data_IF_186884073577
#
_entry.id   IF_186884073577
#
_cell.length_a   1.000
_cell.length_b   1.000
_cell.length_c   1.000
_cell.angle_alpha   90.00
_cell.angle_beta   90.00
_cell.angle_gamma   90.00
#
_symmetry.space_group_name_H-M   'P 1'
#
loop_
_entity.id
_entity.type
_entity.pdbx_description
1 polymer ?
#
# COMPACT_ATOMS: atom_id res chain seq x y z
N UNK A 1 9.85 17.84 -10.77
CA UNK A 1 9.42 16.85 -10.96
C UNK A 1 8.24 16.18 -10.22
N UNK A 2 8.47 16.22 -8.93
CA UNK A 2 7.36 15.96 -7.81
C UNK A 2 6.24 16.78 -8.01
N UNK A 3 6.13 18.18 -7.78
CA UNK A 3 5.48 19.15 -7.99
C UNK A 3 4.06 18.98 -9.16
N UNK A 4 4.60 18.40 -10.36
CA UNK A 4 3.69 18.02 -11.49
C UNK A 4 2.99 16.83 -11.24
N UNK A 5 3.39 15.80 -10.64
CA UNK A 5 2.62 14.51 -10.41
C UNK A 5 1.94 14.62 -9.01
N UNK A 6 2.33 15.43 -8.16
CA UNK A 6 1.33 15.52 -7.18
C UNK A 6 0.04 16.60 -7.27
N UNK A 7 0.63 17.40 -8.12
CA UNK A 7 -0.79 18.45 -8.53
C UNK A 7 -1.81 17.57 -9.46
N UNK A 8 -1.32 16.87 -10.41
CA UNK A 8 -2.15 15.47 -11.15
C UNK A 8 -3.13 14.82 -10.24
N UNK A 9 -2.22 14.20 -8.92
CA UNK A 9 -3.00 13.18 -8.00
C UNK A 9 -3.94 13.93 -7.43
N UNK A 10 -3.72 15.12 -6.54
CA UNK A 10 -4.54 16.01 -5.96
C UNK A 10 -5.74 16.45 -6.82
N UNK A 11 -5.66 17.12 -8.07
CA UNK A 11 -6.35 17.02 -8.87
C UNK A 11 -7.57 16.25 -9.08
N UNK A 12 -7.46 14.82 -9.43
CA UNK A 12 -7.80 13.67 -9.35
C UNK A 12 -8.60 12.90 -8.33
N UNK A 13 -7.81 13.00 -6.82
CA UNK A 13 -8.40 12.22 -5.98
C UNK A 13 -8.58 12.84 -4.60
N UNK A 14 -9.09 14.43 -5.03
CA UNK A 14 -9.76 15.10 -4.44
C UNK A 14 -11.19 15.19 -4.64
N UNK A 15 -11.78 14.92 -5.68
CA UNK A 15 -12.94 14.95 -6.21
C UNK A 15 -13.21 13.38 -6.31
N UNK A 16 -12.72 12.54 -6.72
CA UNK A 16 -12.98 11.12 -6.39
C UNK A 16 -13.73 10.32 -5.03
N UNK A 17 -12.21 11.21 -3.94
CA UNK A 17 -12.92 11.06 -2.57
C UNK A 17 -14.09 11.57 -2.35
N UNK A 18 -14.78 12.91 -2.85
CA UNK A 18 -15.84 13.66 -2.78
C UNK A 18 -17.37 12.59 -3.15
N UNK A 19 -16.93 12.23 -4.24
CA UNK A 19 -17.69 10.72 -4.78
C UNK A 19 -18.41 10.22 -4.05
N UNK A 20 -17.20 9.05 -3.89
CA UNK A 20 -16.99 7.92 -3.33
C UNK A 20 -18.10 8.77 -1.33
N UNK A 21 -17.66 9.47 -0.88
CA UNK A 21 -18.09 10.24 0.37
C UNK A 21 -19.35 10.27 0.00
N UNK A 22 -20.39 10.60 -0.67
CA UNK A 22 -21.77 10.98 -1.43
C UNK A 22 -22.44 9.86 -1.56
N UNK A 23 -21.41 8.79 -2.52
CA UNK A 23 -21.91 7.55 -2.23
C UNK A 23 -22.48 6.75 -1.38
N UNK A 24 -21.11 6.73 -0.55
CA UNK A 24 -21.45 5.64 0.96
C UNK A 24 -22.43 6.11 1.92
N UNK A 25 -22.91 7.91 1.37
CA UNK A 25 -24.26 8.44 2.04
C UNK A 25 -25.35 7.53 2.02
N UNK A 26 -25.15 7.17 0.44
CA UNK A 26 -26.55 6.51 -0.18
C UNK A 26 -26.64 5.46 -0.07
N UNK A 27 -25.15 4.10 0.08
CA UNK A 27 -24.78 2.99 0.29
C UNK A 27 -23.95 2.57 0.71
N UNK A 28 -23.74 2.42 2.39
CA UNK A 28 -22.69 2.32 3.50
C UNK A 28 -21.75 1.17 3.44
N UNK A 29 -21.87 0.28 2.62
CA UNK A 29 -21.53 -1.08 2.52
C UNK A 29 -21.66 -1.90 3.66
N UNK A 30 -20.97 -2.91 3.54
CA UNK A 30 -20.96 -4.13 4.70
C UNK A 30 -20.27 -3.60 5.93
N UNK A 31 -20.03 -3.69 7.17
CA UNK A 31 -19.44 -3.42 8.15
C UNK A 31 -19.23 -4.46 9.09
N UNK A 32 -18.31 -4.62 9.82
CA UNK A 32 -17.82 -5.69 10.95
C UNK A 32 -18.84 -4.98 12.41
N UNK A 33 -19.77 -6.18 12.65
CA UNK A 33 -20.27 -5.83 13.88
C UNK A 33 -19.49 -5.48 15.03
N UNK A 34 -19.70 -4.85 16.04
CA UNK A 34 -18.87 -4.15 17.53
C UNK A 34 -19.07 -5.81 17.89
N UNK A 35 -19.73 -6.92 18.09
CA UNK A 35 -19.76 -8.08 18.36
C UNK A 35 -18.68 -9.51 18.08
N UNK A 36 -18.02 -8.82 16.80
CA UNK A 36 -17.81 -10.01 16.27
C UNK A 36 -16.46 -9.83 16.89
N UNK A 37 -15.74 -11.20 16.97
CA UNK A 37 -14.44 -11.07 17.61
C UNK A 37 -13.21 -12.59 16.61
N UNK A 38 -12.41 -11.97 16.35
CA UNK A 38 -11.32 -12.29 15.36
C UNK A 38 -10.43 -13.16 16.15
N UNK A 39 -10.14 -14.41 16.71
CA UNK A 39 -9.19 -14.70 17.83
C UNK A 39 -7.85 -14.68 16.88
N UNK A 40 -6.50 -14.46 17.72
CA UNK A 40 -5.45 -14.01 17.15
C UNK A 40 -4.62 -15.15 16.50
N UNK A 41 -4.64 -16.57 16.64
CA UNK A 41 -4.32 -17.54 16.24
C UNK A 41 -5.34 -17.75 14.84
N UNK A 42 -6.04 -17.45 14.63
CA UNK A 42 -6.96 -17.54 13.42
C UNK A 42 -6.21 -16.32 12.29
N UNK A 43 -6.08 -15.26 13.03
CA UNK A 43 -5.60 -14.33 12.31
C UNK A 43 -4.07 -14.65 11.60
N UNK A 44 -3.09 -15.09 12.83
CA UNK A 44 -1.94 -15.69 12.40
C UNK A 44 -1.91 -16.28 11.51
N UNK A 45 -2.94 -17.24 11.13
CA UNK A 45 -2.67 -18.41 10.38
C UNK A 45 -3.23 -18.03 9.02
N UNK A 46 -4.38 -17.75 9.43
CA UNK A 46 -4.64 -16.59 7.84
C UNK A 46 -3.68 -15.60 7.26
N UNK A 47 -3.20 -15.19 8.26
CA UNK A 47 -1.91 -13.90 7.46
C UNK A 47 -0.28 -14.95 7.17
N UNK A 48 -0.15 -16.12 7.53
CA UNK A 48 1.05 -17.10 6.84
C UNK A 48 0.49 -17.52 5.89
N UNK A 49 -0.81 -17.96 5.65
CA UNK A 49 -1.44 -18.41 4.05
C UNK A 49 -1.13 -17.77 3.19
N UNK A 50 -1.56 -16.56 3.31
CA UNK A 50 -1.67 -15.10 2.30
C UNK A 50 0.04 -15.13 2.18
N UNK A 51 0.72 -14.84 3.04
CA UNK A 51 2.11 -14.76 2.62
C UNK A 51 3.00 -16.28 1.68
N UNK A 52 2.61 -17.48 2.35
CA UNK A 52 2.66 -18.88 1.64
C UNK A 52 2.76 -18.27 0.08
N UNK A 53 1.02 -17.80 -0.11
CA UNK A 53 0.64 -17.59 -1.70
C UNK A 53 1.42 -16.96 -2.03
N UNK A 54 1.80 -15.85 -1.75
CA UNK A 54 2.42 -14.88 -2.95
C UNK A 54 3.87 -15.28 -2.50
N UNK A 55 4.85 -16.55 -2.35
CA UNK A 55 5.53 -16.81 -2.38
C UNK A 55 6.56 -16.58 -1.21
N UNK A 56 6.46 -15.86 -0.06
CA UNK A 56 7.20 -15.42 0.85
C UNK A 56 8.03 -17.44 1.28
N UNK A 57 9.54 -17.24 1.18
CA UNK A 57 10.21 -18.35 1.80
C UNK A 57 10.48 -18.33 3.15
N UNK A 58 9.47 -19.40 4.26
CA UNK A 58 9.64 -19.52 5.68
C UNK A 58 10.79 -20.02 6.16
N UNK A 59 11.86 -20.80 4.95
CA UNK A 59 12.99 -21.09 5.22
C UNK A 59 13.76 -20.16 5.11
N UNK A 60 13.42 -18.94 4.95
CA UNK A 60 14.76 -17.95 4.24
C UNK A 60 14.08 -16.70 5.68
N UNK A 61 13.16 -16.99 6.30
CA UNK A 61 12.65 -15.48 7.05
C UNK A 61 11.56 -16.18 8.37
N UNK A 62 10.76 -15.27 8.87
CA UNK A 62 9.75 -15.45 9.80
C UNK A 62 8.41 -13.95 9.92
N UNK A 63 7.52 -14.68 10.43
CA UNK A 63 6.55 -13.71 10.58
C UNK A 63 6.44 -13.46 12.08
N UNK A 64 6.49 -11.87 12.87
CA UNK A 64 5.86 -12.02 14.45
C UNK A 64 5.32 -10.68 14.75
N UNK A 65 4.62 -10.69 15.93
CA UNK A 65 4.05 -9.07 16.49
C UNK A 65 5.14 -8.20 16.76
N UNK A 66 4.93 -6.69 16.16
CA UNK A 66 5.47 -5.54 17.02
C UNK A 66 4.15 -4.63 17.01
N UNK A 67 4.58 -3.52 17.72
CA UNK A 67 3.53 -2.41 17.40
C UNK A 67 3.22 -1.77 16.32
N UNK A 68 4.13 -1.70 16.03
CA UNK A 68 3.92 -1.04 14.01
C UNK A 68 4.73 -2.32 13.25
N UNK A 69 4.22 -2.56 12.13
CA UNK A 69 4.48 -3.84 11.18
C UNK A 69 5.47 -3.09 10.69
N UNK A 70 6.83 -3.60 10.35
CA UNK A 70 7.73 -2.92 8.97
C UNK A 70 8.35 -4.94 8.85
N UNK A 71 9.15 -4.39 7.78
CA UNK A 71 9.91 -5.97 7.03
C UNK A 71 11.46 -5.12 7.49
N UNK A 72 12.55 -6.00 7.88
CA UNK A 72 13.86 -5.91 7.77
C UNK A 72 14.62 -7.30 7.86
N UNK A 73 15.65 -7.47 7.12
CA UNK A 73 16.68 -8.25 6.99
C UNK A 73 17.82 -8.16 7.93
N UNK A 74 18.16 -9.26 8.60
CA UNK A 74 19.54 -9.60 9.21
C UNK A 74 20.76 -9.48 8.20
N UNK A 75 21.33 -10.27 7.27
CA UNK A 75 21.82 -10.75 6.17
C UNK A 75 20.92 -11.33 5.20
N UNK A 76 21.39 -11.37 3.88
CA UNK A 76 20.90 -12.59 3.02
C UNK A 76 20.24 -13.47 3.07
N UNK A 77 19.29 -14.16 3.07
CA UNK A 77 18.70 -15.03 3.08
C UNK A 77 18.28 -15.22 4.37
N UNK A 78 17.68 -14.08 5.47
CA UNK A 78 17.23 -14.16 6.71
C UNK A 78 16.36 -12.17 6.55
N UNK A 79 15.55 -13.05 6.02
CA UNK A 79 14.19 -11.52 5.55
C UNK A 79 12.99 -11.82 6.74
N UNK A 80 12.41 -10.90 7.73
CA UNK A 80 11.84 -11.02 8.10
C UNK A 80 10.65 -9.99 8.14
N UNK A 81 9.80 -10.08 8.52
CA UNK A 81 8.51 -9.22 8.87
C UNK A 81 7.56 -8.77 10.37
N UNK A 82 6.98 -8.12 10.02
CA UNK A 82 6.23 -8.21 12.02
C UNK A 82 4.56 -7.77 11.22
N UNK A 83 3.90 -8.08 11.87
CA UNK A 83 2.37 -7.81 12.14
C UNK A 83 1.98 -7.12 13.32
N UNK A 84 0.95 -6.60 13.38
CA UNK A 84 -0.17 -6.33 14.84
C UNK A 84 -1.62 -7.19 14.76
N UNK A 85 -2.26 -7.59 15.33
CA UNK A 85 -3.28 -7.99 15.27
C UNK A 85 -4.17 -7.30 16.42
N UNK A 86 -5.43 -7.18 15.89
CA UNK A 86 -7.12 -6.63 16.69
C UNK A 86 -8.05 -7.39 16.36
N UNK A 87 -8.33 -8.01 17.88
CA UNK A 87 -9.57 -9.03 17.79
C UNK A 87 -10.82 -8.37 17.22
N UNK A 88 -10.85 -7.24 17.11
CA UNK A 88 -12.33 -6.29 16.98
C UNK A 88 -11.85 -5.73 15.20
N UNK A 89 -10.98 -5.98 14.67
CA UNK A 89 -10.94 -5.79 13.14
C UNK A 89 -9.34 -6.63 12.36
N UNK A 90 -9.55 -7.63 11.87
CA UNK A 90 -8.98 -8.64 11.16
C UNK A 90 -8.57 -8.07 9.91
N UNK A 91 -8.99 -6.95 9.17
CA UNK A 91 -8.78 -6.69 7.69
C UNK A 91 -6.96 -5.86 7.87
N UNK A 92 -7.17 -4.80 9.26
CA UNK A 92 -5.59 -4.25 9.40
C UNK A 92 -4.54 -4.90 9.62
N UNK A 93 -4.38 -5.95 10.08
CA UNK A 93 -3.13 -7.17 10.33
C UNK A 93 -3.15 -7.92 8.86
N UNK A 94 -4.17 -8.35 7.98
CA UNK A 94 -4.41 -8.96 6.66
C UNK A 94 -3.79 -7.87 5.59
N UNK A 95 -4.22 -6.54 5.88
CA UNK A 95 -3.64 -5.88 4.75
C UNK A 95 -2.07 -5.48 5.35
N UNK A 96 -1.65 -5.46 6.64
CA UNK A 96 -0.05 -5.38 6.50
C UNK A 96 0.91 -6.46 6.54
N UNK A 97 0.29 -7.64 6.60
CA UNK A 97 0.67 -9.15 6.47
C UNK A 97 0.98 -8.44 4.67
N UNK A 98 0.06 -8.62 4.00
CA UNK A 98 0.26 -8.17 2.37
C UNK A 98 1.26 -7.34 1.85
N UNK A 99 1.32 -6.27 2.63
CA UNK A 99 1.92 -5.01 2.71
C UNK A 99 3.58 -5.84 2.79
N UNK A 100 3.89 -5.95 3.72
CA UNK A 100 5.36 -6.20 4.40
C UNK A 100 5.67 -7.25 3.49
N UNK A 101 5.45 -8.66 3.49
CA UNK A 101 5.03 -9.90 2.53
C UNK A 101 5.54 -8.98 0.84
N UNK A 102 5.34 -8.07 0.67
CA UNK A 102 5.51 -7.34 -0.37
C UNK A 102 7.32 -7.35 -0.33
N UNK A 103 7.57 -5.94 0.61
CA UNK A 103 8.80 -5.51 1.06
C UNK A 103 9.61 -6.81 1.07
N UNK A 104 9.02 -7.97 1.66
CA UNK A 104 9.82 -9.19 2.25
C UNK A 104 10.37 -10.01 0.53
N UNK A 105 9.32 -10.05 -0.04
CA UNK A 105 9.86 -10.60 -1.39
C UNK A 105 10.65 -9.84 -2.56
N UNK A 106 10.99 -8.56 -1.98
CA UNK A 106 12.06 -7.91 -3.18
C UNK A 106 13.05 -8.55 -2.47
N UNK A 107 13.37 -7.97 -0.95
CA UNK A 107 14.56 -8.19 -0.38
C UNK A 107 15.24 -9.80 -0.77
N UNK A 108 13.96 -11.12 -0.90
CA UNK A 108 14.20 -12.24 -1.30
C UNK A 108 14.20 -12.37 -2.24
N UNK A 109 14.21 -11.44 -3.12
CA UNK A 109 14.45 -11.54 -4.45
C UNK A 109 15.87 -10.95 -5.45
N UNK A 110 16.24 -10.22 -4.06
CA UNK A 110 18.13 -9.68 -4.59
C UNK A 110 18.93 -10.90 -4.63
N UNK A 111 19.92 -10.34 -5.73
CA UNK A 111 20.99 -11.56 -5.95
C UNK A 111 21.66 -11.81 -5.22
N UNK A 112 22.41 -12.68 -4.31
CA UNK A 112 23.10 -13.25 -3.47
C UNK A 112 24.54 -13.00 -4.07
N UNK A 113 25.20 -13.58 -5.67
CA UNK A 113 26.11 -13.18 -5.98
C UNK A 113 26.55 -11.58 -5.58
N UNK A 114 25.68 -11.08 -5.82
CA UNK A 114 25.96 -9.75 -5.20
C UNK A 114 26.22 -8.70 -3.63
N UNK A 115 25.97 -10.08 -3.17
CA UNK A 115 25.90 -9.64 -1.32
C UNK A 115 27.11 -8.87 -0.77
N UNK A 116 26.64 -8.00 0.09
CA UNK A 116 27.81 -6.87 0.73
C UNK A 116 28.17 -5.57 -0.77
N UNK A 117 27.78 -6.23 -1.61
CA UNK A 117 27.87 -4.78 -2.12
C UNK A 117 26.74 -3.44 -2.83
N UNK A 118 26.63 -2.44 -3.37
CA UNK A 118 25.83 -1.59 -3.10
C UNK A 118 24.92 -2.28 -4.80
N UNK A 119 25.66 -2.41 -5.47
CA UNK A 119 24.44 -3.57 -6.12
C UNK A 119 23.81 -4.71 -5.72
N UNK A 120 23.97 -5.34 -4.96
CA UNK A 120 22.86 -6.27 -4.11
C UNK A 120 22.09 -6.35 -3.25
N UNK A 121 21.91 -4.28 -3.12
CA UNK A 121 21.01 -3.73 -2.36
C UNK A 121 19.66 -3.32 -3.01
N UNK A 122 17.89 -2.97 -2.36
CA UNK A 122 17.60 -2.37 -2.60
C UNK A 122 17.28 -1.10 -3.57
N UNK A 123 17.12 -0.62 -4.32
CA UNK A 123 17.67 0.36 -5.26
C UNK A 123 16.90 1.68 -4.61
N UNK A 124 16.25 2.17 -3.96
CA UNK A 124 15.17 3.21 -3.51
C UNK A 124 14.36 2.69 -2.67
N UNK A 125 13.78 3.69 -1.27
CA UNK A 125 12.44 3.69 -0.68
C UNK A 125 11.13 3.22 -1.58
N UNK A 126 11.07 4.03 -2.89
CA UNK A 126 10.22 4.47 -3.70
C UNK A 126 9.87 3.03 -4.56
N UNK A 127 10.93 2.45 -4.88
CA UNK A 127 11.13 0.99 -5.75
C UNK A 127 10.67 0.04 -4.38
N UNK A 128 10.78 0.15 -3.02
CA UNK A 128 10.70 -0.90 -2.05
C UNK A 128 9.36 -0.92 -1.45
N UNK A 129 9.12 0.16 -1.60
CA UNK A 129 6.84 0.84 -1.60
C UNK A 129 6.53 0.17 -2.55
N UNK A 130 6.63 0.39 -3.84
CA UNK A 130 6.25 -0.25 -5.16
C UNK A 130 6.15 -1.55 -5.22
N UNK A 131 6.90 -2.93 -4.12
CA UNK A 131 6.31 -3.88 -4.35
C UNK A 131 5.59 -4.49 -2.84
N UNK A 132 5.64 -3.45 -1.92
CA UNK A 132 4.42 -3.37 -0.80
C UNK A 132 3.18 -3.53 -1.57
N UNK A 133 3.25 -2.71 -2.14
CA UNK A 133 1.74 -1.70 -2.51
C UNK A 133 1.50 -2.76 -3.71
N UNK A 134 2.29 -3.09 -4.72
CA UNK A 134 1.92 -3.94 -6.10
C UNK A 134 1.24 -5.48 -5.21
N UNK A 135 1.69 -5.69 -3.68
CA UNK A 135 1.17 -7.33 -3.29
C UNK A 135 -0.08 -6.71 -2.52
N UNK A 136 0.14 -5.75 -1.48
CA UNK A 136 -0.85 -5.15 -0.97
C UNK A 136 -2.07 -5.07 -1.67
N UNK A 137 -2.01 -4.34 -2.61
CA UNK A 137 -3.32 -3.27 -2.78
C UNK A 137 -3.73 -4.17 -3.81
N UNK A 138 -2.84 -3.76 -5.42
CA UNK A 138 -3.31 -4.61 -6.73
C UNK A 138 -3.71 -6.04 -6.61
N UNK A 139 -2.67 -6.70 -6.02
CA UNK A 139 -3.03 -8.12 -6.03
C UNK A 139 -4.26 -8.43 -4.76
N UNK A 140 -3.75 -8.49 -2.90
CA UNK A 140 -4.13 -8.29 -2.48
C UNK A 140 -5.77 -7.75 -2.31
N UNK A 141 -5.86 -6.82 -2.23
CA UNK A 141 -7.24 -6.16 -2.02
C UNK A 141 -7.98 -6.56 -3.67
N UNK A 142 -7.42 -6.63 -4.45
CA UNK A 142 -8.19 -7.20 -6.15
C UNK A 142 -9.95 -8.40 -5.59
N UNK A 143 -10.40 -7.76 -6.59
CA UNK A 143 -11.67 -8.98 -6.72
C UNK A 143 -11.36 -10.27 -6.58
N UNK A 144 -10.70 -10.54 -7.60
CA UNK A 144 -10.05 -12.28 -7.94
C UNK A 144 -9.45 -12.30 -6.87
N UNK A 145 -8.70 -11.74 -5.98
CA UNK A 145 -7.80 -12.16 -4.68
C UNK A 145 -8.88 -13.36 -3.22
N UNK A 146 -10.26 -11.96 -3.62
CA UNK A 146 -10.76 -12.34 -2.81
C UNK A 146 -12.03 -13.44 -2.65
N UNK A 147 -12.22 -13.62 -4.35
CA UNK A 147 -12.70 -14.92 -4.52
C UNK A 147 -11.65 -16.28 -4.01
N UNK A 148 -10.57 -16.26 -3.86
CA UNK A 148 -9.84 -17.31 -3.40
C UNK A 148 -9.83 -17.20 -2.12
N UNK A 149 -9.20 -15.73 -1.50
CA UNK A 149 -9.15 -15.19 -0.02
C UNK A 149 -10.26 -15.73 0.87
N UNK A 150 -11.70 -15.23 0.64
CA UNK A 150 -13.10 -15.85 1.11
C UNK A 150 -13.55 -17.04 1.88
N UNK A 151 -12.53 -18.00 0.79
CA UNK A 151 -12.96 -19.16 1.10
C UNK A 151 -12.04 -19.67 2.21
N UNK A 152 -11.14 -18.79 2.56
CA UNK A 152 -10.37 -19.17 3.34
C UNK A 152 -10.43 -18.35 4.71
N UNK A 153 -10.91 -17.28 5.00
CA UNK A 153 -11.95 -16.14 5.69
C UNK A 153 -12.99 -16.98 6.56
N UNK A 154 -13.68 -17.72 5.61
CA UNK A 154 -14.96 -18.25 6.27
C UNK A 154 -14.88 -19.29 7.03
N UNK A 155 -13.06 -20.05 6.28
CA UNK A 155 -12.96 -21.27 7.09
C UNK A 155 -12.29 -20.96 8.45
N UNK A 156 -11.89 -19.81 8.18
CA UNK A 156 -10.76 -19.27 9.62
C UNK A 156 -11.92 -18.43 10.84
N UNK A 157 -13.06 -18.03 10.43
CA UNK A 157 -13.63 -17.09 11.31
C UNK A 157 -14.97 -17.91 11.30
N UNK A 158 -15.44 -18.55 11.78
CA UNK A 158 -16.82 -18.64 11.86
C UNK A 158 -17.86 -18.05 12.52
N UNK A 159 -17.90 -17.63 13.79
CA UNK A 159 -18.38 -16.56 14.69
C UNK A 159 -18.71 -15.29 13.98
N UNK A 160 -17.96 -14.68 12.19
CA UNK A 160 -18.82 -13.59 11.86
C UNK A 160 -20.49 -13.69 11.13
N UNK A 161 -20.58 -12.70 11.06
CA UNK A 161 -21.29 -12.68 9.80
C UNK A 161 -21.10 -13.51 8.56
N UNK A 162 -22.10 -13.92 7.46
CA UNK A 162 -21.70 -14.81 6.52
C UNK A 162 -21.36 -13.50 5.02
N UNK A 163 -20.14 -13.50 5.09
CA UNK A 163 -20.16 -12.38 4.46
C UNK A 163 -19.45 -12.90 2.51
N UNK A 164 -20.14 -12.87 1.59
CA UNK A 164 -20.05 -12.91 0.35
C UNK A 164 -18.54 -12.46 -0.13
N UNK A 165 -17.96 -13.52 -1.06
CA UNK A 165 -16.88 -12.69 -1.48
C UNK A 165 -16.55 -11.01 -1.88
N UNK A 166 -17.68 -10.44 -2.74
CA UNK A 166 -18.48 -9.32 -2.73
C UNK A 166 -18.00 -8.50 -1.40
N UNK A 167 -18.68 -8.88 -0.64
CA UNK A 167 -18.23 -8.31 1.00
C UNK A 167 -17.49 -8.30 1.54
N UNK A 168 -17.04 -8.94 1.60
CA UNK A 168 -15.21 -9.28 1.92
C UNK A 168 -14.29 -8.23 1.06
N UNK A 169 -14.14 -8.34 -0.14
CA UNK A 169 -13.71 -7.19 -1.22
C UNK A 169 -14.22 -5.86 -0.64
N UNK A 170 -15.31 -5.40 -0.27
CA UNK A 170 -15.60 -4.27 -0.26
C UNK A 170 -15.45 -3.84 1.06
N UNK A 171 -15.19 -4.34 2.77
CA UNK A 171 -14.55 -4.49 3.61
C UNK A 171 -13.19 -4.24 3.67
N UNK A 172 -12.26 -4.86 2.83
CA UNK A 172 -10.74 -4.19 2.74
C UNK A 172 -10.95 -3.27 1.60
N UNK A 173 -11.38 -2.48 0.63
CA UNK A 173 -11.42 -1.92 0.24
C UNK A 173 -12.29 -0.04 0.54
N UNK A 174 -12.89 -0.08 2.22
CA UNK A 174 -13.18 0.81 2.82
C UNK A 174 -13.02 1.89 2.55
N UNK A 175 -13.19 3.32 1.83
CA UNK A 175 -12.63 4.23 2.27
C UNK A 175 -13.22 4.97 3.18
N UNK A 176 -12.76 5.94 3.63
CA UNK A 176 -13.33 7.14 4.80
C UNK A 176 -12.04 7.68 5.17
N UNK A 177 -12.83 9.15 5.43
CA UNK A 177 -12.00 10.20 6.04
C UNK A 177 -11.44 9.87 7.36
N UNK A 178 -10.17 10.02 7.67
CA UNK A 178 -9.50 9.87 8.76
C UNK A 178 -8.45 10.45 8.93
N UNK A 179 -8.28 10.62 10.35
CA UNK A 179 -6.64 11.66 10.52
C UNK A 179 -5.62 11.13 10.34
N UNK A 180 -5.21 9.54 10.62
CA UNK A 180 -4.27 8.79 10.60
C UNK A 180 -3.89 8.03 9.31
N UNK A 181 -2.22 8.37 8.51
CA UNK A 181 -1.76 8.21 7.30
C UNK A 181 -1.36 6.70 7.61
N UNK A 182 -1.55 6.27 8.35
CA UNK A 182 -0.77 4.69 8.47
C UNK A 182 -2.47 3.83 8.29
N UNK A 183 -3.26 4.38 8.84
CA UNK A 183 -4.67 3.55 8.55
C UNK A 183 -5.57 4.30 7.84
N UNK A 184 -4.84 4.85 6.83
CA UNK A 184 -5.30 5.50 5.52
C UNK A 184 -5.89 4.28 4.18
N UNK A 185 -7.11 4.47 3.52
CA UNK A 185 -6.98 3.61 2.50
C UNK A 185 -6.55 4.39 1.03
N UNK A 186 -6.50 3.41 -0.18
CA UNK A 186 -5.62 4.00 -1.09
C UNK A 186 -5.82 5.41 -2.11
N UNK A 187 -7.33 5.42 -1.44
CA UNK A 187 -7.27 6.82 -2.04
C UNK A 187 -7.07 8.12 -1.17
N UNK A 188 -7.50 7.71 -0.07
CA UNK A 188 -6.71 8.99 0.68
C UNK A 188 -5.50 9.09 1.09
N UNK A 189 -4.86 8.11 1.31
CA UNK A 189 -3.70 7.98 1.35
C UNK A 189 -2.66 8.92 0.40
N UNK A 190 -2.58 9.13 -0.56
CA UNK A 190 -1.78 9.94 -0.70
C UNK A 190 -2.03 11.06 -0.85
N UNK A 191 -3.38 11.40 -0.85
CA UNK A 191 -3.36 13.03 0.04
C UNK A 191 -2.61 13.22 1.26
N UNK A 192 -2.71 12.25 1.98
CA UNK A 192 -1.48 12.31 3.61
C UNK A 192 -0.39 12.65 3.17
N UNK A 193 0.21 12.15 2.18
CA UNK A 193 1.57 12.03 2.07
C UNK A 193 1.74 13.86 1.15
N UNK A 194 0.80 13.84 0.40
CA UNK A 194 1.08 15.04 -0.35
C UNK A 194 0.95 16.09 0.36
N UNK A 195 -0.27 16.51 1.64
CA UNK A 195 -0.03 17.04 2.77
C UNK A 195 1.56 17.56 3.28
N UNK A 196 2.37 16.53 3.63
CA UNK A 196 3.31 16.62 4.12
C UNK A 196 4.45 17.25 3.33
N UNK A 197 4.26 16.34 1.81
CA UNK A 197 5.46 17.41 1.07
C UNK A 197 5.32 18.53 1.19
N UNK A 198 3.60 18.93 0.75
CA UNK A 198 3.50 20.64 0.80
C UNK A 198 3.86 21.51 2.13
N UNK A 199 3.50 20.75 3.24
CA UNK A 199 4.71 21.25 4.56
C UNK A 199 5.94 21.43 4.47
N UNK A 200 6.63 20.61 3.79
CA UNK A 200 8.30 20.54 3.70
C UNK A 200 8.32 21.26 2.82
N UNK A 201 7.92 21.92 1.89
CA UNK A 201 7.92 22.68 0.92
C UNK A 201 7.70 24.49 1.38
N UNK A 202 6.67 24.45 2.03
CA UNK A 202 6.11 25.62 2.61
C UNK A 202 7.47 26.49 3.95
N UNK A 203 8.07 24.65 4.24
CA UNK A 203 9.55 25.23 5.84
C UNK A 203 10.70 25.84 4.40
N UNK A 204 11.15 24.68 3.53
CA UNK A 204 12.47 24.82 2.82
C UNK A 204 12.47 26.14 1.57
N UNK A 205 11.23 25.92 1.09
CA UNK A 205 11.57 26.41 -0.48
C UNK A 205 10.88 27.62 -0.21
N UNK A 206 9.63 27.95 0.95
CA UNK A 206 9.16 29.08 1.43
C UNK A 206 9.29 29.82 2.31
N UNK A 207 10.13 29.08 2.89
CA UNK A 207 10.36 29.91 4.28
C UNK A 207 9.45 29.97 5.43
N UNK A 208 8.52 29.39 5.83
CA UNK A 208 7.61 29.08 6.97
C UNK A 208 8.07 28.90 8.08
N UNK A 209 7.50 29.95 9.26
CA UNK A 209 7.60 29.45 10.32
C UNK A 209 7.60 28.08 10.85
N UNK A 210 8.13 27.38 11.62
CA UNK A 210 8.23 25.78 12.15
C UNK A 210 6.77 26.46 13.32
N UNK A 211 6.69 27.56 13.43
CA UNK A 211 4.94 27.42 14.72
C UNK A 211 3.89 27.55 13.51
N UNK A 212 4.03 27.57 12.26
CA UNK A 212 2.71 28.12 11.08
C UNK A 212 2.49 26.28 10.97
N UNK A 213 3.55 25.37 11.56
CA UNK A 213 2.81 24.07 11.07
C UNK A 213 1.35 23.66 10.84
N UNK A 214 1.04 24.04 12.56
CA UNK A 214 -0.21 23.17 12.43
C UNK A 214 -1.57 24.15 12.17
N UNK A 215 -1.31 25.43 11.48
CA UNK A 215 -1.78 26.56 10.55
C UNK A 215 -2.14 25.77 9.69
N UNK A 216 -1.16 25.51 8.82
CA UNK A 216 -0.92 25.23 7.53
C UNK A 216 -1.80 23.16 7.41
N UNK A 217 -1.29 22.79 8.58
CA UNK A 217 -1.94 21.25 8.02
C UNK A 217 -3.41 20.78 8.03
N UNK A 218 -3.61 22.28 9.30
CA UNK A 218 -4.84 22.32 9.57
C UNK A 218 -6.22 23.01 7.94
N UNK A 219 -5.62 23.49 7.94
CA UNK A 219 -6.02 24.70 6.17
C UNK A 219 -5.81 23.53 5.21
N UNK A 220 -4.72 22.68 4.77
CA UNK A 220 -4.72 21.78 3.88
C UNK A 220 -5.98 20.50 4.22
N UNK A 221 -6.01 19.68 5.68
CA UNK A 221 -7.08 18.55 5.85
C UNK A 221 -7.95 19.26 5.60
N UNK A 222 -8.89 20.58 6.36
CA UNK A 222 -10.09 20.59 5.91
C UNK A 222 -10.50 20.95 4.24
N UNK A 223 -9.40 21.17 3.37
CA UNK A 223 -9.18 21.65 2.10
C UNK A 223 -9.50 20.16 1.49
N UNK A 224 -8.52 19.42 1.41
CA UNK A 224 -8.67 18.19 0.34
C UNK A 224 -9.65 16.97 1.59
N UNK A 225 -9.67 17.11 2.44
CA UNK A 225 -10.14 15.74 3.10
C UNK A 225 -11.78 16.16 3.67
N UNK A 226 -12.17 17.60 3.65
CA UNK A 226 -13.23 18.04 4.14
C UNK A 226 -13.92 17.62 5.91
N UNK A 227 -13.11 17.61 6.25
CA UNK A 227 -12.85 17.63 8.02
C UNK A 227 -11.88 18.44 8.73
N UNK A 228 -12.44 18.48 9.80
CA UNK A 228 -11.47 19.78 10.70
C UNK A 228 -10.70 18.60 11.35
N UNK A 229 -9.21 19.14 12.06
CA UNK A 229 -8.73 18.56 12.60
C UNK A 229 -8.89 19.03 14.16
N UNK A 230 -9.40 18.06 14.96
CA UNK A 230 -9.45 18.20 16.42
C UNK A 230 -8.64 18.55 17.11
N UNK A 231 -7.39 18.13 17.34
CA UNK A 231 -5.91 18.81 17.99
C UNK A 231 -4.80 18.12 17.44
N UNK A 232 -3.82 18.93 17.53
CA UNK A 232 -2.43 18.07 17.06
C UNK A 232 -1.73 16.93 16.82
N UNK A 233 -2.71 16.58 18.25
CA UNK A 233 -2.11 14.82 18.49
C UNK A 233 -2.77 14.05 16.89
N UNK A 234 -3.79 14.48 17.00
CA UNK A 234 -4.30 14.02 15.52
C UNK A 234 -3.93 14.87 14.34
N UNK A 235 -3.33 15.77 14.46
CA UNK A 235 -2.74 16.87 13.63
C UNK A 235 -1.11 16.33 13.35
N UNK A 236 -0.65 17.65 12.87
CA UNK A 236 0.62 17.79 12.51
C UNK A 236 1.85 16.68 13.18
N UNK A 237 1.62 16.17 14.67
CA UNK A 237 1.91 15.45 15.79
C UNK A 237 1.95 13.95 15.52
N UNK A 238 1.23 13.33 14.13
CA UNK A 238 1.12 11.88 14.10
C UNK A 238 2.03 11.35 13.75
N UNK A 239 3.49 11.69 13.21
CA UNK A 239 4.17 11.15 12.66
C UNK A 239 5.53 11.59 13.00
N UNK A 240 6.13 10.09 13.02
CA UNK A 240 7.71 10.40 14.12
C UNK A 240 9.10 11.04 13.13
N UNK A 241 8.42 11.49 11.81
CA UNK A 241 9.47 11.74 10.40
C UNK A 241 10.42 12.78 10.97
N UNK A 242 9.37 13.77 10.96
CA UNK A 242 10.05 15.35 11.07
C UNK A 242 11.15 15.28 12.85
N UNK A 243 10.23 14.60 13.62
CA UNK A 243 11.46 14.65 15.17
C UNK A 243 12.50 13.68 14.81
N UNK A 244 12.58 12.94 13.60
CA UNK A 244 13.86 11.52 13.54
C UNK A 244 14.63 12.05 11.99
N UNK A 245 13.75 13.56 11.64
CA UNK A 245 14.97 14.14 10.71
C UNK A 245 14.69 13.94 9.01
N UNK A 246 13.58 13.10 9.13
CA UNK A 246 13.56 12.73 7.97
C UNK A 246 12.79 13.42 7.13
N UNK A 247 13.32 14.28 6.50
CA UNK A 247 12.51 15.63 5.28
C UNK A 247 12.53 14.80 4.26
N UNK A 248 11.59 14.86 3.13
CA UNK A 248 12.07 14.75 2.03
C UNK A 248 11.81 13.29 1.50
N UNK A 249 11.78 12.70 3.04
CA UNK A 249 10.95 11.10 3.06
C UNK A 249 9.69 10.52 2.23
N UNK A 250 8.49 11.79 2.92
CA UNK A 250 7.31 11.23 2.62
C UNK A 250 7.27 11.09 1.38
N UNK A 251 7.77 11.89 0.47
CA UNK A 251 7.03 11.37 -1.34
C UNK A 251 7.17 10.26 -1.97
N UNK A 252 8.21 9.64 -1.19
CA UNK A 252 9.01 8.27 -1.62
C UNK A 252 7.76 6.90 -1.18
N UNK A 253 6.84 7.17 -0.54
CA UNK A 253 5.32 6.35 0.02
C UNK A 253 4.49 6.62 -1.81
N UNK A 254 4.27 7.75 -1.73
CA UNK A 254 3.49 7.95 -3.07
C UNK A 254 3.79 7.43 -4.83
N UNK A 255 5.47 7.48 -4.49
CA UNK A 255 6.35 7.16 -5.47
C UNK A 255 5.67 5.61 -5.70
N UNK A 256 5.69 4.82 -4.71
CA UNK A 256 5.61 3.54 -4.37
C UNK A 256 4.28 3.36 -5.01
N UNK A 257 3.61 3.76 -4.60
CA UNK A 257 1.86 3.77 -5.65
C UNK A 257 1.88 3.94 -7.27
N UNK A 258 2.92 4.90 -7.40
CA UNK A 258 2.66 5.00 -8.96
C UNK A 258 3.79 4.44 -9.81
N UNK A 259 5.18 4.09 -9.70
CA UNK A 259 5.65 2.72 -9.69
C UNK A 259 4.49 1.58 -9.93
N UNK A 260 4.01 0.86 -8.45
CA UNK A 260 3.70 -0.20 -8.68
C UNK A 260 2.18 -0.40 -9.74
N UNK A 261 1.34 0.42 -10.01
CA UNK A 261 0.25 0.65 -11.17
C UNK A 261 1.17 0.65 -12.28
N UNK A 262 2.45 1.32 -12.95
CA UNK A 262 2.71 1.04 -13.93
C UNK A 262 3.69 0.08 -14.26
N UNK A 263 4.07 -0.82 -13.32
CA UNK A 263 4.56 -2.19 -13.52
C UNK A 263 3.90 -3.40 -13.55
N UNK A 264 2.80 -3.05 -12.89
CA UNK A 264 1.32 -3.60 -13.33
C UNK A 264 0.72 -3.90 -15.12
N UNK A 265 0.79 -2.57 -15.24
CA UNK A 265 0.30 -1.87 -16.88
C UNK A 265 1.44 -3.15 -17.95
N UNK A 266 2.71 -2.65 -17.24
CA UNK A 266 3.63 -3.39 -18.27
C UNK A 266 3.92 -4.87 -17.80
N UNK A 267 3.23 -5.46 -16.96
CA UNK A 267 3.60 -7.10 -16.40
C UNK A 267 2.75 -7.79 -17.52
N UNK A 268 1.08 -6.83 -17.59
CA UNK A 268 -0.15 -7.70 -17.95
C UNK A 268 0.06 -7.64 -19.21
N UNK A 269 1.17 -6.72 -20.25
CA UNK A 269 1.14 -6.40 -21.44
C UNK A 269 2.10 -7.46 -22.05
N UNK A 270 3.42 -7.77 -20.86
CA UNK A 270 4.74 -8.34 -21.33
C UNK A 270 3.94 -10.19 -21.17
N UNK A 271 3.21 -10.03 -20.41
CA UNK A 271 2.77 -11.81 -20.03
C UNK A 271 1.76 -12.11 -20.30
N UNK A 272 1.37 -11.33 -21.72
CA UNK A 272 0.05 -11.32 -22.33
C UNK A 272 -1.50 -11.98 -22.01
N UNK A 273 -1.95 -11.31 -20.59
CA UNK A 273 -2.74 -11.62 -19.44
C UNK A 273 -3.15 -11.22 -18.59
N UNK A 274 -4.75 -10.73 -18.47
CA UNK A 274 -5.12 -10.07 -17.02
C UNK A 274 -4.39 -10.17 -15.82
N UNK A 275 -4.55 -8.93 -15.02
CA UNK A 275 -3.68 -9.37 -13.67
C UNK A 275 -5.37 -10.32 -12.98
N UNK A 276 -6.41 -9.74 -13.32
CA UNK A 276 -7.22 -10.40 -12.30
C UNK A 276 -8.09 -12.05 -13.00
N UNK A 277 -7.41 -12.54 -14.08
CA UNK A 277 -6.95 -13.59 -14.84
C UNK A 277 -5.91 -14.78 -14.22
N UNK A 278 -4.28 -14.07 -13.85
CA UNK A 278 -2.95 -13.89 -13.17
C UNK A 278 -3.51 -14.83 -11.86
N UNK A 279 -4.43 -13.69 -11.27
CA UNK A 279 -4.61 -14.31 -9.33
C UNK A 279 -6.02 -15.36 -9.72
N UNK A 280 -6.74 -15.49 -10.51
CA UNK A 280 -8.01 -16.13 -10.16
C UNK A 280 -7.17 -17.61 -10.73
N UNK A 281 -6.72 -17.65 -11.76
CA UNK A 281 -5.91 -19.03 -12.45
C UNK A 281 -4.54 -19.47 -11.20
N UNK A 282 -4.69 -18.71 -10.25
CA UNK A 282 -3.49 -19.48 -9.06
C UNK A 282 -2.05 -18.83 -9.81
N UNK A 283 -2.31 -18.12 -10.84
CA UNK A 283 -0.24 -18.04 -10.97
C UNK A 283 0.25 -17.35 -10.67
N UNK A 284 0.06 -16.72 -8.78
CA UNK A 284 1.17 -15.95 -8.47
C UNK A 284 2.41 -16.51 -8.69
N UNK A 285 2.93 -17.15 -8.76
CA UNK A 285 4.29 -17.60 -9.17
C UNK A 285 4.70 -17.09 -10.08
N UNK A 286 4.15 -16.74 -11.38
CA UNK A 286 4.19 -15.76 -12.67
C UNK A 286 4.34 -14.37 -12.31
N UNK A 287 3.49 -13.76 -11.65
CA UNK A 287 3.76 -12.71 -11.06
C UNK A 287 4.90 -12.35 -10.12
N UNK A 288 5.07 -13.24 -9.30
CA UNK A 288 6.57 -13.08 -8.47
C UNK A 288 8.04 -13.28 -9.42
N UNK A 289 7.68 -14.48 -10.68
CA UNK A 289 9.04 -14.73 -11.19
C UNK A 289 9.12 -13.22 -12.46
N UNK A 290 8.24 -12.45 -12.90
CA UNK A 290 8.26 -11.43 -13.37
C UNK A 290 8.34 -9.92 -12.42
N UNK A 291 8.47 -9.85 -11.49
CA UNK A 291 8.96 -9.17 -10.89
C UNK A 291 10.35 -9.03 -10.11
N UNK A 292 11.05 -10.81 -10.12
CA UNK A 292 12.03 -10.91 -9.42
C UNK A 292 12.71 -10.59 -10.70
N UNK A 293 12.89 -10.59 -12.55
CA UNK A 293 13.34 -11.08 -13.39
C UNK A 293 13.53 -9.53 -14.34
N UNK A 294 12.72 -8.81 -13.76
CA UNK A 294 12.46 -7.32 -13.80
C UNK A 294 12.81 -6.05 -13.04
N UNK A 295 12.43 -6.34 -11.91
CA UNK A 295 12.81 -5.71 -10.65
C UNK A 295 13.53 -6.16 -9.54
N UNK A 296 13.72 -7.07 -8.78
CA UNK A 296 14.43 -7.76 -7.65
C UNK A 296 15.82 -8.12 -8.27
N UNK A 297 16.01 -8.80 -9.51
CA UNK A 297 17.54 -9.10 -9.42
C UNK A 297 18.29 -7.98 -9.76
N UNK A 298 17.83 -6.85 -10.53
CA UNK A 298 18.39 -5.50 -10.59
C UNK A 298 19.15 -5.00 -9.49
N UNK A 299 19.00 -5.10 -7.92
CA UNK A 299 19.22 -4.40 -7.42
C UNK A 299 19.71 -2.90 -7.50
N UNK A 300 20.51 -2.45 -6.82
CA UNK A 300 21.09 -0.57 -7.22
C UNK A 300 21.91 -1.00 -8.58
N UNK A 301 21.69 -1.35 -9.10
CA UNK A 301 22.51 -1.43 -10.47
C UNK A 301 22.28 -0.33 -11.56
N UNK A 302 20.94 0.25 -11.36
CA UNK A 302 20.68 1.42 -12.20
C UNK A 302 19.69 2.71 -11.22
N UNK A 303 19.87 3.80 -11.35
CA UNK A 303 18.57 4.86 -10.84
C UNK A 303 17.37 4.68 -10.49
N UNK A 304 16.71 5.25 -9.37
CA UNK A 304 15.08 4.29 -9.53
C UNK A 304 14.06 4.54 -10.22
N UNK A 305 14.35 5.77 -11.36
CA UNK A 305 13.36 6.37 -11.81
C UNK A 305 13.41 5.90 -13.20
N UNK A 306 15.13 5.42 -13.69
CA UNK A 306 15.84 5.08 -14.84
C UNK A 306 15.60 3.29 -14.51
N UNK A 307 15.61 2.99 -13.36
CA UNK A 307 15.11 1.19 -13.75
C UNK A 307 13.29 1.53 -13.84
N UNK A 308 12.44 2.00 -13.46
CA UNK A 308 11.12 1.96 -13.99
C UNK A 308 11.19 2.80 -15.59
N UNK A 309 12.06 3.20 -16.01
CA UNK A 309 11.49 3.52 -17.32
C UNK A 309 12.11 2.59 -18.28
N UNK A 310 13.21 2.06 -17.76
CA UNK A 310 13.99 0.24 -18.46
C UNK A 310 12.87 -0.75 -18.76
N UNK A 311 12.15 -0.64 -17.72
CA UNK A 311 11.18 -1.97 -17.25
C UNK A 311 9.79 -2.11 -18.19
N UNK A 312 9.72 -0.37 -17.93
CA UNK A 312 8.08 -0.12 -18.36
C UNK A 312 7.77 0.69 -19.61
N UNK A 313 9.36 1.45 -20.31
CA UNK A 313 9.37 2.16 -21.17
C UNK A 313 9.04 3.00 -20.77
N UNK A 314 8.41 3.60 -20.43
CA UNK A 314 8.02 5.20 -19.97
C UNK A 314 8.48 5.54 -18.97
N UNK A 315 8.91 7.02 -18.82
CA UNK A 315 8.88 7.51 -16.83
C UNK A 315 7.84 7.39 -16.29
N UNK A 316 8.30 7.57 -15.04
CA UNK A 316 7.49 7.40 -13.69
C UNK A 316 6.42 8.47 -14.23
N UNK A 317 4.39 8.19 -14.56
CA UNK A 317 3.30 9.09 -14.50
C UNK A 317 2.73 8.63 -13.34
N UNK A 318 1.45 9.38 -13.16
CA UNK A 318 0.37 9.42 -11.96
C UNK A 318 -0.77 8.32 -12.92
N UNK A 319 -0.34 8.98 -13.96
CA UNK A 319 -1.79 7.98 -15.37
C UNK A 319 -2.11 6.55 -15.07
N UNK A 320 -1.37 5.62 -14.54
CA UNK A 320 -1.93 3.98 -14.62
C UNK A 320 -2.20 4.12 -13.31
N UNK A 321 -1.70 4.94 -12.20
CA UNK A 321 -2.60 4.60 -10.66
C UNK A 321 -3.88 5.31 -10.89
N UNK A 322 -3.72 6.34 -11.08
CA UNK A 322 -5.32 7.11 -11.53
C UNK A 322 -6.36 6.52 -12.38
N UNK A 323 -5.82 5.78 -13.21
CA UNK A 323 -6.84 4.92 -13.91
C UNK A 323 -7.16 3.66 -13.23
N UNK A 324 -6.27 2.67 -12.16
CA UNK A 324 -6.79 1.69 -11.57
C UNK A 324 -7.40 2.03 -10.41
N UNK A 325 -7.27 3.31 -9.87
CA UNK A 325 -8.12 3.92 -8.51
C UNK A 325 -9.35 3.97 -9.34
N UNK A 326 -9.46 4.93 -10.56
CA UNK A 326 -10.64 5.46 -10.94
C UNK A 326 -11.77 3.82 -11.35
N UNK A 327 -10.85 2.68 -12.17
CA UNK A 327 -11.30 1.88 -12.11
C UNK A 327 -11.85 0.76 -11.17
N UNK A 328 -11.26 0.73 -10.26
CA UNK A 328 -11.58 0.01 -8.84
C UNK A 328 -12.38 0.47 -8.13
N UNK A 329 -12.58 1.90 -7.89
CA UNK A 329 -13.38 2.78 -6.94
C UNK A 329 -14.82 3.06 -7.69
N UNK A 330 -15.03 3.15 -8.85
CA UNK A 330 -16.18 3.50 -9.60
C UNK A 330 -16.89 2.44 -9.57
N UNK A 331 -16.36 1.17 -9.59
CA UNK A 331 -16.93 -0.24 -9.55
C UNK A 331 -17.24 -0.75 -8.30
N UNK A 332 -16.61 -0.28 -7.01
CA UNK A 332 -17.23 -0.46 -5.50
C UNK A 332 -18.19 -0.18 -5.26
N UNK A 333 -18.26 1.71 -5.42
CA UNK A 333 -18.93 2.65 -4.82
C UNK A 333 -20.10 2.72 -6.23
N UNK A 334 -20.27 2.39 -7.20
CA UNK A 334 -21.33 2.77 -8.47
C UNK A 334 -21.22 4.09 -8.84
N UNK A 335 -19.95 5.13 -8.79
CA UNK A 335 -19.46 6.45 -9.64
C UNK A 335 -19.75 6.57 -10.98
#
# INVERSE_FOLDING_TARGET
DYDLLFEELRQNLVPLLDKIMLAKEKNPGPSIPSTSNFPIPLQDSFCRRVAEKYGFNFSAGRMDISSHPFSAGLWSGDTRFTTRYDEAEPFSCIGAVMHETGHALYEQGLLLEHEYTPRGQAVSLGVHESQSRLWENQIGRSEAFWKIAGNWFRQSFQDCPEWSDEDLHRLINRVDTNFIRVEADEVTYNLHVMLRYEVEKAIFNNGMDVSEIPQLWNSLFEEWFGIAVPNDTLGCLQDVHWASLAFGYFPTYTLGNLYSAQLIEKMVIDLDKDLECLISDGEMPLILQWLRENIHSKGKKYEPSKLIEIVTGKRPTPEPFLSYLKRKYSAIYGL
#
